data_IF_968064562107
#
_entry.id   IF_968064562107
#
_cell.length_a   1.000
_cell.length_b   1.000
_cell.length_c   1.000
_cell.angle_alpha   90.00
_cell.angle_beta   90.00
_cell.angle_gamma   90.00
#
_symmetry.space_group_name_H-M   'P 1'
#
loop_
_entity.id
_entity.type
_entity.pdbx_description
1 polymer ?
#
# COMPACT_ATOMS: atom_id res chain seq x y z
N UNK A 1 5.08 -8.18 -5.53
CA UNK A 1 5.73 -7.17 -6.42
C UNK A 1 7.22 -8.25 -6.68
N UNK A 2 7.07 -8.61 -8.41
CA UNK A 2 7.91 -9.11 -8.97
C UNK A 2 9.22 -8.02 -9.71
N UNK A 3 10.38 -8.01 -9.62
CA UNK A 3 11.70 -7.57 -10.07
C UNK A 3 11.81 -7.96 -11.50
N UNK A 4 10.83 -7.95 -12.19
CA UNK A 4 11.45 -8.88 -13.66
C UNK A 4 11.77 -7.92 -14.12
N UNK A 5 13.37 -8.15 -14.50
CA UNK A 5 14.15 -7.38 -15.41
C UNK A 5 14.56 -8.27 -16.83
N UNK A 6 13.67 -9.61 -17.04
CA UNK A 6 13.78 -10.60 -18.02
C UNK A 6 15.23 -11.55 -17.84
N UNK A 7 15.32 -12.16 -18.21
CA UNK A 7 16.45 -13.44 -18.86
C UNK A 7 17.64 -12.82 -19.26
N UNK A 8 17.74 -12.16 -20.11
CA UNK A 8 18.30 -10.85 -21.33
C UNK A 8 18.98 -9.76 -20.17
N UNK A 9 17.77 -9.06 -19.93
CA UNK A 9 18.16 -8.10 -18.26
C UNK A 9 19.54 -8.88 -17.47
N UNK A 10 18.81 -9.18 -16.81
CA UNK A 10 19.54 -10.32 -16.00
C UNK A 10 20.97 -10.35 -15.96
N UNK A 11 20.84 -10.98 -17.47
CA UNK A 11 22.44 -11.71 -17.75
C UNK A 11 23.40 -10.38 -18.13
N UNK A 12 22.95 -9.19 -19.18
CA UNK A 12 23.16 -7.90 -19.39
C UNK A 12 23.85 -7.53 -17.71
N UNK A 13 23.10 -7.22 -16.82
CA UNK A 13 23.50 -6.55 -15.50
C UNK A 13 24.57 -7.81 -14.76
N UNK A 14 24.64 -8.49 -14.97
CA UNK A 14 26.01 -9.77 -14.65
C UNK A 14 26.97 -9.40 -15.30
N UNK A 15 26.76 -9.08 -16.34
CA UNK A 15 28.33 -9.09 -17.08
C UNK A 15 28.54 -7.11 -17.22
N UNK A 16 27.46 -6.23 -16.70
CA UNK A 16 27.85 -4.97 -16.42
C UNK A 16 28.65 -4.97 -15.20
N UNK A 17 28.21 -6.13 -14.08
CA UNK A 17 28.79 -5.97 -12.58
C UNK A 17 30.21 -6.55 -12.80
N UNK A 18 30.32 -7.69 -13.40
CA UNK A 18 32.01 -7.88 -13.71
C UNK A 18 32.85 -6.92 -15.00
N UNK A 19 32.04 -6.63 -15.97
CA UNK A 19 33.10 -6.13 -16.89
C UNK A 19 32.63 -4.58 -16.92
N UNK A 20 32.33 -3.85 -16.59
CA UNK A 20 31.41 -2.46 -17.03
C UNK A 20 32.30 -1.55 -16.06
N UNK A 21 32.34 -0.52 -16.28
CA UNK A 21 33.23 0.40 -15.37
C UNK A 21 33.05 0.41 -14.35
N UNK A 22 34.62 0.31 -13.72
CA UNK A 22 34.69 0.56 -12.43
C UNK A 22 33.92 1.31 -11.28
N UNK A 23 34.11 2.35 -11.87
CA UNK A 23 33.62 3.81 -10.68
C UNK A 23 31.86 3.46 -10.64
N UNK A 24 30.96 2.98 -12.16
CA UNK A 24 29.79 2.68 -11.71
C UNK A 24 29.69 1.26 -11.20
N UNK A 25 30.21 0.37 -11.30
CA UNK A 25 30.45 -1.05 -10.40
C UNK A 25 30.12 -0.62 -8.82
N UNK A 26 31.40 0.28 -8.86
CA UNK A 26 31.47 0.36 -7.15
C UNK A 26 30.30 1.30 -6.47
N UNK A 27 29.51 2.01 -6.96
CA UNK A 27 28.70 2.39 -6.51
C UNK A 27 27.85 1.60 -6.63
N UNK A 28 27.46 1.41 -7.92
CA UNK A 28 25.89 0.22 -8.01
C UNK A 28 25.31 -1.17 -7.70
N UNK A 29 26.69 -1.81 -6.99
CA UNK A 29 26.96 -3.17 -6.75
C UNK A 29 26.10 -3.08 -5.15
N UNK A 30 27.10 -2.74 -3.75
CA UNK A 30 26.69 -2.13 -3.05
C UNK A 30 25.50 -1.63 -2.60
N UNK A 31 24.72 -0.57 -3.56
CA UNK A 31 23.10 -0.41 -3.62
C UNK A 31 22.70 -1.62 -3.85
N UNK A 32 22.61 -2.10 -4.76
CA UNK A 32 22.23 -2.96 -4.90
C UNK A 32 22.23 -4.16 -4.65
N UNK A 33 22.82 -4.64 -3.13
CA UNK A 33 23.28 -5.52 -2.25
C UNK A 33 22.34 -5.09 -1.02
N UNK A 34 22.76 -3.78 -1.03
CA UNK A 34 22.10 -3.30 0.68
C UNK A 34 20.30 -3.57 0.25
N UNK A 35 19.70 -2.80 -1.33
CA UNK A 35 18.26 -2.91 -1.13
C UNK A 35 18.01 -4.37 -1.25
N UNK A 36 18.41 -5.06 -1.82
CA UNK A 36 18.13 -6.59 -1.61
C UNK A 36 18.00 -7.13 -0.12
N UNK A 37 19.32 -6.80 0.56
CA UNK A 37 19.19 -7.36 1.85
C UNK A 37 17.75 -6.74 2.58
N UNK A 38 17.74 -5.40 2.43
CA UNK A 38 16.12 -4.89 2.88
C UNK A 38 15.46 -5.71 2.45
N UNK A 39 14.73 -6.03 1.44
CA UNK A 39 13.61 -6.27 0.76
C UNK A 39 13.78 -7.86 1.20
N UNK A 40 14.54 -8.93 1.64
CA UNK A 40 14.46 -9.86 2.31
C UNK A 40 13.73 -9.55 3.43
N UNK A 41 13.64 -8.63 4.00
CA UNK A 41 12.92 -8.14 5.69
C UNK A 41 13.30 -9.12 6.43
N UNK A 42 12.08 -9.42 7.34
CA UNK A 42 12.63 -10.43 8.56
C UNK A 42 13.84 -11.68 8.57
N UNK A 43 13.83 -11.66 7.09
CA UNK A 43 14.59 -12.99 6.91
C UNK A 43 16.09 -12.77 7.19
N UNK A 44 16.12 -11.67 7.28
CA UNK A 44 18.19 -10.83 7.03
C UNK A 44 18.08 -10.22 8.53
N UNK A 45 19.49 -10.48 9.40
CA UNK A 45 19.96 -10.42 10.51
C UNK A 45 19.97 -8.77 10.45
N UNK A 46 20.38 -8.06 9.37
CA UNK A 46 20.08 -6.04 9.55
C UNK A 46 18.58 -5.78 9.38
N UNK A 47 17.97 -6.64 9.12
CA UNK A 47 16.13 -5.92 9.03
C UNK A 47 16.12 -6.45 10.71
N UNK A 48 16.11 -7.24 11.52
CA UNK A 48 15.83 -7.37 12.69
C UNK A 48 16.90 -6.27 13.29
N UNK A 49 17.97 -5.67 13.28
CA UNK A 49 19.10 -4.72 13.23
C UNK A 49 18.01 -3.82 13.42
N UNK A 50 17.82 -3.19 12.29
CA UNK A 50 17.10 -2.10 12.49
C UNK A 50 15.63 -1.85 12.76
N UNK A 51 15.06 -3.14 12.77
CA UNK A 51 13.41 -2.80 13.55
C UNK A 51 13.71 -2.59 14.94
N UNK A 52 14.54 -3.00 15.29
CA UNK A 52 15.21 -2.70 17.04
C UNK A 52 15.41 -1.35 17.32
N UNK A 53 16.49 -0.93 16.73
CA UNK A 53 17.49 -0.43 16.60
C UNK A 53 16.97 1.33 16.01
N UNK A 54 16.69 1.20 14.83
CA UNK A 54 16.37 2.58 14.01
C UNK A 54 14.89 3.14 14.62
N UNK A 55 14.63 4.24 15.20
CA UNK A 55 13.40 5.03 15.35
C UNK A 55 13.12 5.05 14.43
N UNK A 56 11.65 4.61 14.04
CA UNK A 56 10.51 4.42 13.53
C UNK A 56 10.57 3.98 11.99
N UNK A 57 11.84 3.15 11.97
CA UNK A 57 11.48 1.82 11.26
C UNK A 57 10.64 1.12 11.29
N UNK A 58 10.47 0.67 12.50
CA UNK A 58 8.80 -0.18 13.22
C UNK A 58 8.17 -0.26 12.11
N UNK A 59 7.84 1.33 11.96
CA UNK A 59 6.73 1.84 11.64
C UNK A 59 6.41 1.46 9.95
N UNK A 60 7.66 1.30 9.09
CA UNK A 60 7.68 1.00 7.93
C UNK A 60 7.08 -0.59 7.61
N UNK A 61 6.24 -0.68 6.45
CA UNK A 61 4.75 -1.87 6.05
C UNK A 61 5.68 -2.52 4.73
N UNK A 62 5.57 -3.29 4.60
CA UNK A 62 5.98 -3.99 3.15
C UNK A 62 7.65 -3.41 2.69
N UNK A 63 8.33 -3.99 3.29
CA UNK A 63 9.79 -4.05 2.86
C UNK A 63 10.54 -4.69 2.03
N UNK A 64 9.76 -5.51 1.29
CA UNK A 64 9.73 -6.10 0.05
C UNK A 64 9.76 -4.78 -1.40
N UNK A 65 9.02 -3.54 -0.54
CA UNK A 65 9.44 -2.61 -1.80
C UNK A 65 11.07 -1.80 -1.90
N UNK A 66 11.47 -2.47 -1.11
CA UNK A 66 12.82 -1.93 -1.43
C UNK A 66 13.19 -3.14 -3.14
N UNK A 67 12.80 -3.77 -3.21
CA UNK A 67 12.83 -4.81 -4.50
C UNK A 67 13.28 -3.80 -5.78
N UNK A 68 12.19 -2.74 -5.78
CA UNK A 68 11.87 -1.56 -6.85
C UNK A 68 13.28 -0.73 -7.15
N UNK A 69 14.13 -0.20 -6.07
CA UNK A 69 15.19 0.47 -6.11
C UNK A 69 16.38 -1.02 -6.60
N UNK A 70 16.41 -1.88 -6.08
CA UNK A 70 16.91 -2.83 -6.47
C UNK A 70 16.62 -3.48 -7.97
N UNK A 71 15.42 -3.10 -8.59
CA UNK A 71 15.57 -3.28 -9.80
C UNK A 71 16.32 -2.18 -10.56
N UNK A 72 15.94 -0.83 -10.25
CA UNK A 72 16.68 0.11 -10.62
C UNK A 72 18.16 -0.24 -10.80
N UNK A 73 18.88 -0.41 -9.99
CA UNK A 73 19.81 -0.71 -10.21
C UNK A 73 20.44 -1.96 -10.78
N UNK A 74 19.63 -2.96 -11.10
CA UNK A 74 19.99 -4.41 -12.28
C UNK A 74 19.72 -3.32 -13.45
N UNK A 75 18.92 -2.90 -13.89
CA UNK A 75 18.39 -2.17 -15.07
C UNK A 75 19.80 -1.11 -15.39
N UNK A 76 20.17 -0.33 -14.60
CA UNK A 76 21.53 0.30 -14.62
C UNK A 76 22.72 -0.61 -14.67
N UNK A 77 22.98 -1.53 -14.24
CA UNK A 77 24.23 -2.27 -14.43
C UNK A 77 24.01 -2.92 -15.80
N UNK A 78 23.13 -3.49 -16.46
CA UNK A 78 22.44 -4.02 -17.50
C UNK A 78 22.87 -2.91 -18.48
N UNK A 79 22.48 -1.70 -18.61
CA UNK A 79 23.30 -0.53 -19.09
C UNK A 79 24.60 -0.41 -19.48
N UNK A 80 25.30 -0.77 -18.66
CA UNK A 80 26.60 -0.60 -18.16
C UNK A 80 27.21 -2.39 -18.71
N UNK A 81 26.62 -3.16 -18.90
CA UNK A 81 26.87 -4.30 -19.42
C UNK A 81 26.68 -4.17 -21.01
N UNK A 82 25.85 -3.31 -21.36
CA UNK A 82 25.38 -3.20 -23.10
C UNK A 82 26.44 -2.09 -23.14
N UNK A 83 26.33 -1.24 -23.06
CA UNK A 83 27.81 -0.48 -23.06
C UNK A 83 28.69 -1.13 -23.37
N UNK A 84 29.49 -2.06 -22.29
CA UNK A 84 30.43 -2.87 -22.40
C UNK A 84 30.26 -3.46 -23.65
N UNK A 85 29.33 -4.27 -24.11
CA UNK A 85 29.37 -4.98 -24.88
C UNK A 85 29.66 -4.07 -26.52
N UNK A 86 29.15 -2.98 -26.49
CA UNK A 86 29.33 -1.93 -27.69
C UNK A 86 30.71 -1.58 -27.72
N UNK A 87 31.59 -1.49 -26.87
CA UNK A 87 32.95 -1.07 -26.76
C UNK A 87 34.36 -2.54 -27.08
N UNK A 88 33.92 -3.77 -26.79
CA UNK A 88 34.33 -4.49 -26.53
C UNK A 88 33.59 -6.03 -27.32
N UNK A 89 33.21 -6.11 -28.50
CA UNK A 89 32.40 -7.58 -28.90
C UNK A 89 33.12 -7.90 -29.01
N UNK A 90 34.76 -8.34 -28.93
CA UNK A 90 35.21 -9.56 -29.49
C UNK A 90 35.46 -10.41 -28.81
N UNK A 91 35.45 -9.69 -27.25
CA UNK A 91 35.53 -10.66 -25.64
C UNK A 91 34.76 -11.53 -25.62
N UNK A 92 33.19 -11.54 -26.25
CA UNK A 92 32.04 -12.23 -25.76
C UNK A 92 32.06 -13.77 -25.93
N UNK A 93 32.83 -14.54 -26.09
CA UNK A 93 32.82 -15.79 -27.08
C UNK A 93 32.56 -16.80 -25.87
N UNK A 94 33.23 -16.85 -24.62
CA UNK A 94 33.68 -17.47 -23.06
C UNK A 94 32.30 -16.96 -22.76
N UNK A 95 31.75 -15.76 -22.56
CA UNK A 95 30.53 -15.45 -22.24
C UNK A 95 29.21 -16.32 -23.04
N UNK A 96 29.11 -16.46 -24.25
CA UNK A 96 28.23 -16.74 -24.96
C UNK A 96 28.17 -18.38 -24.53
N UNK A 97 29.50 -19.28 -24.87
CA UNK A 97 29.47 -20.62 -24.03
C UNK A 97 28.78 -20.53 -22.79
N UNK A 98 29.33 -20.00 -21.76
CA UNK A 98 28.77 -19.90 -20.24
C UNK A 98 26.96 -19.80 -20.95
N UNK A 99 26.36 -19.37 -21.44
CA UNK A 99 25.25 -18.81 -21.24
C UNK A 99 24.45 -20.39 -22.22
N UNK A 100 25.49 -20.86 -23.15
CA UNK A 100 25.26 -22.02 -24.01
C UNK A 100 24.55 -23.42 -23.08
N UNK A 101 25.77 -23.25 -22.43
CA UNK A 101 25.78 -24.73 -21.13
C UNK A 101 24.55 -23.94 -19.94
N UNK A 102 24.51 -22.67 -19.74
CA UNK A 102 23.10 -22.70 -18.79
C UNK A 102 21.93 -22.47 -19.28
N UNK A 103 21.82 -22.32 -20.45
CA UNK A 103 20.55 -22.73 -21.58
C UNK A 103 20.24 -24.27 -21.19
N UNK A 104 21.82 -25.22 -21.84
CA UNK A 104 21.05 -26.70 -21.46
C UNK A 104 20.97 -27.39 -19.87
N UNK A 105 21.55 -26.76 -19.32
CA UNK A 105 21.27 -26.98 -17.79
C UNK A 105 19.90 -26.60 -17.45
N UNK A 106 19.18 -25.14 -17.65
CA UNK A 106 17.79 -24.83 -17.83
C UNK A 106 16.89 -26.05 -18.31
N UNK A 107 17.32 -26.12 -19.45
CA UNK A 107 16.51 -27.14 -20.18
C UNK A 107 16.28 -28.93 -19.36
N UNK A 108 17.45 -29.39 -18.88
CA UNK A 108 17.37 -30.29 -18.37
C UNK A 108 16.68 -30.18 -16.78
N UNK A 109 16.87 -28.90 -16.13
CA UNK A 109 15.89 -28.82 -14.79
C UNK A 109 14.42 -28.89 -15.68
N UNK A 110 14.42 -28.09 -16.33
CA UNK A 110 12.52 -28.28 -17.15
C UNK A 110 12.40 -29.56 -17.35
N UNK A 111 12.93 -30.34 -17.68
CA UNK A 111 12.43 -31.67 -18.04
C UNK A 111 12.46 -32.64 -16.66
N UNK A 112 13.40 -32.53 -15.61
CA UNK A 112 13.29 -33.09 -14.22
C UNK A 112 12.02 -32.23 -13.72
N UNK A 113 12.23 -31.02 -13.80
CA UNK A 113 10.23 -30.78 -13.02
C UNK A 113 9.67 -31.09 -13.49
N UNK A 114 9.10 -31.21 -15.11
CA UNK A 114 8.30 -31.64 -15.46
C UNK A 114 8.21 -33.04 -15.46
N UNK A 115 8.83 -33.80 -15.49
CA UNK A 115 8.85 -35.36 -15.30
C UNK A 115 8.33 -35.37 -13.82
N UNK A 116 8.37 -34.99 -12.49
CA UNK A 116 8.22 -34.99 -11.49
C UNK A 116 6.89 -34.45 -11.16
N UNK A 117 6.46 -33.21 -11.89
CA UNK A 117 4.83 -32.95 -12.09
C UNK A 117 4.10 -33.85 -12.55
N UNK A 118 4.38 -34.37 -13.29
CA UNK A 118 3.62 -35.25 -14.07
C UNK A 118 3.47 -36.16 -13.03
N UNK A 119 3.67 -37.11 -12.10
CA UNK A 119 3.40 -38.50 -11.51
C UNK A 119 3.70 -37.46 -10.35
N UNK A 120 2.70 -37.30 -9.44
CA UNK A 120 2.02 -36.20 -8.25
C UNK A 120 2.75 -37.53 -7.05
N UNK A 121 3.51 -38.36 -7.00
CA UNK A 121 3.69 -39.13 -5.94
C UNK A 121 4.21 -38.55 -4.65
N UNK A 122 3.64 -38.60 -3.80
CA UNK A 122 4.26 -37.73 -1.63
C UNK A 122 5.91 -37.55 -2.00
N UNK A 123 5.98 -38.91 -2.40
CA UNK A 123 7.82 -39.42 -2.07
C UNK A 123 8.65 -38.27 -3.01
N UNK A 124 7.71 -38.31 -4.32
CA UNK A 124 8.59 -36.69 -5.36
C UNK A 124 9.14 -35.31 -4.85
N UNK A 125 10.23 -35.32 -5.22
CA UNK A 125 10.77 -34.40 -4.89
C UNK A 125 10.16 -33.00 -4.77
N UNK A 126 9.18 -32.52 -5.81
CA UNK A 126 8.55 -31.27 -6.33
C UNK A 126 7.18 -31.62 -5.36
N UNK A 127 6.84 -32.57 -4.93
CA UNK A 127 5.66 -32.74 -3.44
C UNK A 127 5.98 -31.96 -2.51
N UNK A 128 7.22 -32.36 -2.05
CA UNK A 128 8.16 -32.47 -0.98
C UNK A 128 7.91 -30.56 -1.05
N UNK A 129 8.69 -29.84 -2.21
CA UNK A 129 8.83 -28.96 -2.25
C UNK A 129 7.68 -27.79 -2.12
N UNK A 130 6.55 -28.66 -2.45
CA UNK A 130 5.51 -27.78 -2.64
C UNK A 130 4.52 -27.67 -0.71
N UNK A 131 4.91 -28.72 -0.41
CA UNK A 131 4.50 -29.10 1.31
C UNK A 131 6.02 -28.39 2.00
N UNK A 132 6.89 -28.34 1.73
CA UNK A 132 7.31 -27.27 2.08
C UNK A 132 7.00 -26.16 2.57
N UNK A 133 6.77 -24.92 1.02
CA UNK A 133 6.26 -24.03 0.69
C UNK A 133 5.00 -23.58 1.59
N UNK A 134 4.30 -24.82 1.59
CA UNK A 134 2.89 -24.47 2.23
C UNK A 134 3.15 -24.84 4.20
N UNK A 135 4.07 -25.48 4.58
CA UNK A 135 4.66 -25.47 6.08
C UNK A 135 5.51 -23.62 6.33
N UNK A 136 5.46 -22.61 5.73
CA UNK A 136 5.81 -21.58 6.07
C UNK A 136 4.75 -20.74 6.18
N UNK A 137 4.58 -20.08 7.26
CA UNK A 137 3.67 -18.69 7.63
C UNK A 137 3.37 -17.66 6.18
N UNK A 138 3.74 -18.06 5.39
CA UNK A 138 3.79 -16.91 4.20
C UNK A 138 3.35 -17.94 3.42
N UNK A 139 2.38 -18.82 3.01
CA UNK A 139 1.26 -19.32 2.18
C UNK A 139 -0.01 -18.88 2.33
N UNK A 140 0.10 -18.46 0.40
CA UNK A 140 -1.13 -17.04 0.01
C UNK A 140 -2.36 -17.97 -0.07
N UNK A 141 -2.57 -19.43 -0.22
CA UNK A 141 -3.53 -20.18 -0.54
C UNK A 141 -3.95 -20.80 0.65
N UNK A 142 -4.63 -21.36 0.53
CA UNK A 142 -5.39 -21.83 1.32
C UNK A 142 -4.96 -23.32 1.26
N UNK A 143 -4.59 -24.30 2.60
CA UNK A 143 -4.33 -25.53 2.97
C UNK A 143 -4.13 -26.49 1.64
N UNK A 144 -5.74 -26.91 1.63
CA UNK A 144 -6.33 -27.44 0.74
C UNK A 144 -5.65 -27.58 -0.63
N UNK A 145 -5.55 -26.22 -0.96
CA UNK A 145 -4.59 -26.01 -2.17
C UNK A 145 -3.37 -26.84 -2.71
N UNK A 146 -2.20 -27.03 -1.60
CA UNK A 146 -1.34 -27.10 -1.62
C UNK A 146 -1.50 -28.46 -1.19
N UNK A 147 -2.43 -29.54 -1.12
CA UNK A 147 -2.75 -31.02 -1.11
C UNK A 147 -3.22 -31.09 -2.20
N UNK A 148 -4.03 -30.39 -3.24
CA UNK A 148 -4.69 -30.92 -4.06
C UNK A 148 -3.49 -31.68 -5.33
N UNK A 149 -3.70 -32.73 -5.81
CA UNK A 149 -2.68 -33.42 -6.40
C UNK A 149 -2.65 -32.88 -8.25
N UNK A 150 -4.13 -32.50 -8.51
CA UNK A 150 -4.09 -31.31 -9.54
C UNK A 150 -3.59 -30.08 -9.81
N UNK A 151 -3.71 -28.90 -8.49
CA UNK A 151 -2.54 -27.93 -8.70
C UNK A 151 -1.26 -27.97 -8.76
N UNK A 152 -0.74 -29.31 -7.98
CA UNK A 152 0.40 -29.45 -7.55
C UNK A 152 1.12 -29.64 -9.00
N UNK A 153 0.69 -30.41 -9.67
CA UNK A 153 0.76 -30.59 -11.26
C UNK A 153 0.83 -29.56 -11.89
N UNK A 154 -0.31 -28.80 -12.66
CA UNK A 154 -0.22 -27.67 -12.52
C UNK A 154 0.74 -26.49 -12.21
N UNK A 155 1.37 -26.42 -11.26
CA UNK A 155 2.06 -25.70 -10.53
C UNK A 155 3.36 -25.84 -11.18
N UNK A 156 3.62 -27.32 -11.25
CA UNK A 156 4.69 -27.67 -11.84
C UNK A 156 4.72 -27.62 -13.06
N UNK A 157 4.00 -28.00 -13.97
CA UNK A 157 3.40 -27.35 -15.29
C UNK A 157 3.77 -26.13 -15.61
N UNK A 158 3.57 -25.19 -15.29
CA UNK A 158 3.69 -23.87 -15.07
C UNK A 158 5.01 -23.22 -14.64
N UNK A 159 5.73 -23.82 -14.01
CA UNK A 159 7.27 -23.69 -13.65
C UNK A 159 8.25 -24.56 -14.85
N UNK A 160 7.88 -25.58 -14.99
CA UNK A 160 8.89 -26.17 -16.00
C UNK A 160 8.52 -25.67 -17.43
N UNK A 161 7.34 -24.87 -18.24
CA UNK A 161 7.08 -23.89 -19.27
C UNK A 161 8.17 -22.74 -18.58
N UNK A 162 7.97 -21.71 -17.63
CA UNK A 162 8.98 -21.00 -17.69
C UNK A 162 10.63 -20.89 -17.43
N UNK A 163 10.64 -22.25 -17.08
CA UNK A 163 12.40 -23.12 -17.31
C UNK A 163 12.63 -23.11 -18.97
N UNK A 164 11.59 -23.61 -19.38
CA UNK A 164 12.02 -23.71 -21.32
C UNK A 164 12.07 -22.64 -21.65
N UNK A 165 11.37 -21.66 -21.23
CA UNK A 165 11.43 -20.26 -22.05
C UNK A 165 12.56 -19.81 -22.01
N UNK A 166 12.86 -19.47 -20.26
CA UNK A 166 14.25 -19.11 -20.42
C UNK A 166 15.35 -19.74 -20.53
N UNK A 167 15.22 -21.02 -20.71
CA UNK A 167 16.70 -21.68 -21.64
C UNK A 167 16.80 -21.35 -22.76
N UNK A 168 15.39 -21.02 -23.85
CA UNK A 168 15.46 -20.63 -25.00
C UNK A 168 16.00 -19.19 -25.01
N UNK A 169 15.76 -18.45 -24.64
CA UNK A 169 15.96 -17.10 -24.15
C UNK A 169 17.94 -17.03 -23.94
N UNK A 170 18.88 -17.90 -22.85
CA UNK A 170 19.80 -18.16 -22.82
C UNK A 170 20.30 -18.47 -23.96
N UNK A 171 19.84 -19.45 -24.58
CA UNK A 171 20.27 -20.29 -26.23
C UNK A 171 20.10 -18.83 -27.15
N UNK A 172 19.17 -18.18 -27.26
CA UNK A 172 19.21 -17.06 -28.01
C UNK A 172 20.19 -16.01 -28.41
N UNK A 173 20.48 -15.59 -26.45
CA UNK A 173 21.22 -14.47 -26.38
C UNK A 173 22.70 -15.30 -26.68
N UNK A 174 23.21 -16.12 -26.26
CA UNK A 174 24.72 -17.40 -26.75
C UNK A 174 24.77 -16.98 -28.08
N UNK A 175 23.87 -16.83 -29.19
CA UNK A 175 23.94 -17.14 -30.52
C UNK A 175 23.90 -15.77 -30.86
N UNK A 176 23.31 -14.59 -30.24
CA UNK A 176 23.78 -12.94 -30.78
C UNK A 176 24.63 -12.43 -30.12
N UNK A 177 25.63 -12.92 -29.38
CA UNK A 177 26.91 -12.54 -28.53
C UNK A 177 27.58 -12.64 -29.09
N UNK A 178 27.74 -14.85 -30.17
CA UNK A 178 28.45 -14.80 -31.08
C UNK A 178 28.63 -14.32 -32.33
N UNK A 179 27.81 -13.71 -32.77
CA UNK A 179 26.65 -12.94 -33.94
C UNK A 179 27.41 -11.22 -33.78
N UNK A 180 27.60 -10.81 -32.44
CA UNK A 180 28.09 -9.96 -32.33
C UNK A 180 29.60 -9.48 -32.14
N UNK A 181 30.31 -10.22 -32.22
CA UNK A 181 31.46 -10.26 -32.51
C UNK A 181 32.15 -10.41 -33.94
N UNK A 182 31.04 -10.29 -34.67
CA UNK A 182 31.16 -10.09 -36.14
C UNK A 182 30.54 -8.88 -36.39
N UNK A 183 29.33 -8.53 -35.75
CA UNK A 183 28.50 -7.05 -36.35
C UNK A 183 28.48 -6.61 -35.22
N UNK A 184 28.10 -4.83 -35.22
CA UNK A 184 27.18 -4.09 -34.08
C UNK A 184 25.96 -4.92 -33.92
N UNK A 185 25.40 -5.32 -35.26
CA UNK A 185 24.09 -5.52 -34.94
C UNK A 185 23.58 -6.76 -34.15
N UNK A 186 24.21 -7.78 -33.88
CA UNK A 186 24.08 -8.73 -32.65
C UNK A 186 23.96 -7.92 -31.50
N UNK A 187 24.64 -6.97 -31.11
CA UNK A 187 24.42 -6.24 -29.50
C UNK A 187 23.33 -5.23 -29.86
N UNK A 188 22.80 -4.38 -30.90
CA UNK A 188 21.66 -4.09 -31.10
C UNK A 188 20.44 -4.75 -30.30
N UNK A 189 20.40 -6.63 -31.16
CA UNK A 189 19.69 -7.25 -31.10
C UNK A 189 19.64 -7.66 -29.82
N UNK A 190 20.65 -8.02 -29.20
CA UNK A 190 20.27 -8.11 -27.62
C UNK A 190 19.77 -7.23 -26.81
N UNK A 191 19.85 -5.91 -27.27
CA UNK A 191 19.36 -4.52 -26.47
C UNK A 191 17.52 -4.89 -26.72
N UNK A 192 17.33 -5.37 -28.30
CA UNK A 192 16.01 -5.10 -28.64
C UNK A 192 15.41 -6.53 -28.29
N UNK A 193 16.03 -7.40 -28.04
CA UNK A 193 15.56 -8.76 -26.85
C UNK A 193 15.63 -9.02 -25.55
N UNK A 194 15.98 -7.63 -25.02
CA UNK A 194 15.71 -7.37 -23.49
C UNK A 194 14.66 -6.41 -23.43
N UNK A 195 14.42 -5.65 -24.00
CA UNK A 195 13.15 -4.58 -23.88
C UNK A 195 11.66 -5.43 -24.58
N UNK A 196 12.12 -6.08 -25.38
CA UNK A 196 10.95 -6.94 -26.11
C UNK A 196 10.50 -7.92 -24.69
N UNK A 197 11.47 -8.96 -24.38
CA UNK A 197 11.03 -9.64 -23.03
C UNK A 197 10.36 -8.99 -21.93
N UNK A 198 11.11 -7.76 -21.42
CA UNK A 198 9.82 -6.95 -20.28
C UNK A 198 8.69 -6.22 -21.22
N UNK A 199 8.60 -6.05 -22.14
CA UNK A 199 7.24 -5.97 -22.60
C UNK A 199 6.14 -6.86 -23.07
N UNK A 200 6.60 -7.87 -23.20
CA UNK A 200 5.63 -9.73 -23.09
C UNK A 200 5.31 -10.21 -21.68
N UNK A 201 6.35 -9.91 -20.94
CA UNK A 201 6.33 -10.08 -19.73
C UNK A 201 5.20 -9.12 -19.04
N UNK A 202 5.01 -7.92 -19.00
CA UNK A 202 4.27 -6.91 -18.81
C UNK A 202 2.48 -7.04 -19.58
N UNK A 203 3.39 -7.26 -20.70
CA UNK A 203 1.28 -7.63 -21.25
C UNK A 203 0.97 -9.13 -20.90
N UNK A 204 1.68 -10.19 -20.90
CA UNK A 204 0.88 -11.06 -20.21
C UNK A 204 0.76 -11.23 -18.75
N UNK A 205 1.43 -10.76 -17.21
CA UNK A 205 1.32 -10.47 -16.18
C UNK A 205 0.54 -9.33 -15.61
N UNK A 206 -0.01 -8.31 -16.53
CA UNK A 206 -0.52 -7.09 -15.96
C UNK A 206 -2.23 -7.64 -16.23
N UNK A 207 -2.77 -7.71 -15.41
CA UNK A 207 -4.77 -7.88 -15.72
C UNK A 207 -5.44 -6.78 -16.23
N UNK A 208 -5.55 -6.84 -16.96
CA UNK A 208 -6.90 -6.04 -17.82
C UNK A 208 -8.21 -6.56 -17.08
N UNK A 209 -9.37 -5.64 -16.79
CA UNK A 209 -10.66 -5.43 -16.60
C UNK A 209 -11.34 -4.60 -17.67
N UNK A 210 -12.55 -4.75 -17.14
CA UNK A 210 -13.46 -3.91 -18.30
C UNK A 210 -13.56 -2.62 -17.14
N UNK A 211 -13.47 -1.25 -18.11
CA UNK A 211 -13.57 -0.27 -17.03
C UNK A 211 -15.33 0.00 -16.59
N UNK A 212 -16.14 -0.63 -17.46
CA UNK A 212 -17.72 -0.59 -16.56
C UNK A 212 -17.61 -1.38 -15.30
N UNK A 213 -16.73 -2.01 -15.40
CA UNK A 213 -16.85 -2.75 -13.51
C UNK A 213 -16.76 -1.63 -12.72
N UNK A 214 -15.52 -0.54 -13.13
CA UNK A 214 -15.35 0.33 -11.85
C UNK A 214 -16.41 1.35 -12.06
N UNK A 215 -16.97 1.71 -13.12
CA UNK A 215 -17.73 2.69 -13.11
C UNK A 215 -18.91 2.43 -12.46
N UNK A 216 -19.22 1.18 -12.32
CA UNK A 216 -20.25 0.21 -11.50
C UNK A 216 -21.97 1.07 -12.07
N UNK A 217 -22.40 1.16 -13.19
CA UNK A 217 -23.58 1.98 -13.76
C UNK A 217 -24.58 1.64 -12.52
N UNK A 218 -24.99 0.58 -12.81
CA UNK A 218 -26.50 0.47 -11.67
C UNK A 218 -26.22 0.83 -10.04
N UNK A 219 -24.67 1.19 -9.27
CA UNK A 219 -24.68 1.17 -8.14
C UNK A 219 -24.68 3.06 -8.69
N UNK A 220 -23.71 3.84 -9.12
CA UNK A 220 -24.53 5.16 -9.65
C UNK A 220 -25.82 5.29 -9.79
N UNK A 221 -26.52 5.12 -10.76
CA UNK A 221 -27.73 4.85 -10.70
C UNK A 221 -28.44 4.90 -9.70
N UNK A 222 -28.34 4.14 -8.78
CA UNK A 222 -28.83 4.08 -7.15
C UNK A 222 -28.40 5.21 -6.38
N UNK A 223 -27.40 5.64 -6.56
CA UNK A 223 -26.82 6.70 -5.75
C UNK A 223 -27.82 7.96 -5.78
N UNK A 224 -27.96 8.26 -7.53
CA UNK A 224 -27.83 9.31 -7.78
C UNK A 224 -29.51 9.45 -7.22
N UNK A 225 -29.96 8.35 -7.53
CA UNK A 225 -31.90 8.18 -7.28
C UNK A 225 -31.82 8.67 -5.52
N UNK A 226 -30.86 8.27 -4.57
CA UNK A 226 -30.71 8.58 -3.29
C UNK A 226 -29.92 9.27 -2.37
N UNK A 227 -29.94 10.90 -3.02
CA UNK A 227 -29.68 11.56 -2.16
C UNK A 227 -29.25 12.17 -1.35
N UNK A 228 -27.80 12.20 -0.26
CA UNK A 228 -27.95 12.64 1.08
C UNK A 228 -26.45 12.44 1.75
N UNK A 229 -26.21 13.02 2.63
CA UNK A 229 -24.81 12.87 3.33
C UNK A 229 -25.08 11.57 4.16
N UNK A 230 -24.59 10.25 3.79
CA UNK A 230 -24.36 9.14 4.42
C UNK A 230 -23.18 8.12 3.69
N UNK A 231 -22.98 7.67 4.36
CA UNK A 231 -21.72 6.21 4.01
C UNK A 231 -22.46 5.17 3.23
N UNK A 232 -21.64 4.24 2.49
CA UNK A 232 -21.99 2.86 1.87
C UNK A 232 -20.93 1.87 2.32
N UNK A 233 -22.01 0.91 2.54
CA UNK A 233 -21.03 -0.72 1.93
C UNK A 233 -20.99 -1.19 1.01
N UNK A 234 -19.81 -1.14 0.40
CA UNK A 234 -19.76 -2.36 -1.03
C UNK A 234 -18.80 -3.44 -0.76
N UNK A 235 -19.64 -4.28 -0.82
CA UNK A 235 -18.62 -5.65 -0.68
C UNK A 235 -17.52 -6.27 -1.53
N UNK A 236 -18.50 -6.08 -3.27
CA UNK A 236 -17.64 -6.36 -4.53
C UNK A 236 -16.30 -6.02 -5.11
N UNK A 237 -16.20 -4.20 -4.46
CA UNK A 237 -15.26 -3.48 -4.62
C UNK A 237 -14.85 -2.46 -3.91
N UNK A 238 -14.21 -2.92 -2.60
CA UNK A 238 -14.25 -1.98 -1.66
C UNK A 238 -13.39 -0.84 -2.18
N UNK A 239 -14.02 0.35 -1.72
CA UNK A 239 -13.65 1.66 -1.95
C UNK A 239 -14.02 2.43 -3.12
N UNK A 240 -15.54 1.71 -3.69
CA UNK A 240 -15.86 2.25 -5.25
C UNK A 240 -16.42 3.51 -4.50
N UNK A 241 -16.80 3.78 -3.24
CA UNK A 241 -17.83 4.70 -3.12
C UNK A 241 -16.86 5.58 -3.36
N UNK A 242 -15.87 6.29 -3.20
CA UNK A 242 -14.97 7.61 -3.09
C UNK A 242 -14.56 7.45 -4.66
N UNK A 243 -14.60 5.90 -5.73
CA UNK A 243 -14.81 6.99 -7.28
C UNK A 243 -16.28 7.66 -7.84
N UNK A 244 -17.37 7.28 -6.81
CA UNK A 244 -18.40 7.51 -7.10
C UNK A 244 -19.23 8.99 -6.44
N UNK A 245 -17.80 9.69 -5.71
CA UNK A 245 -17.96 11.16 -5.18
C UNK A 245 -19.01 10.47 -3.68
N UNK A 246 -18.93 9.39 -3.22
CA UNK A 246 -19.33 9.29 -1.71
C UNK A 246 -18.52 8.52 -0.49
N UNK A 247 -18.74 8.56 0.22
CA UNK A 247 -18.06 7.83 1.61
C UNK A 247 -18.23 6.48 1.76
N UNK A 248 -17.18 5.40 1.82
CA UNK A 248 -17.59 3.82 2.43
C UNK A 248 -17.48 3.93 3.83
N UNK A 249 -17.83 3.14 4.80
CA UNK A 249 -18.07 2.67 6.53
C UNK A 249 -16.82 2.09 6.18
N UNK A 250 -16.50 1.16 5.29
CA UNK A 250 -15.30 0.15 5.26
C UNK A 250 -15.11 -0.22 3.91
N UNK A 251 -13.22 0.40 3.98
CA UNK A 251 -12.40 -0.07 2.41
C UNK A 251 -11.73 -0.88 2.54
N UNK A 252 -10.44 -1.04 1.74
CA UNK A 252 -8.87 -1.50 1.80
C UNK A 252 -8.23 -0.36 1.60
N UNK A 253 -7.32 -0.11 2.70
CA UNK A 253 -6.48 0.86 2.83
C UNK A 253 -5.38 -0.23 3.66
N UNK A 254 -4.18 0.10 3.33
CA UNK A 254 -3.00 -0.39 3.37
C UNK A 254 -2.50 0.42 4.98
N UNK A 255 -2.91 1.66 5.62
CA UNK A 255 -2.86 2.30 6.40
C UNK A 255 -4.33 2.36 6.99
N UNK A 256 -4.59 1.89 8.44
CA UNK A 256 -5.68 2.04 8.43
C UNK A 256 -5.94 3.14 10.08
N UNK A 257 -6.90 3.08 10.54
CA UNK A 257 -6.65 4.20 11.96
C UNK A 257 -7.00 2.89 13.27
N UNK A 258 -6.24 2.92 13.43
CA UNK A 258 -5.88 1.94 14.73
C UNK A 258 -7.14 1.67 15.44
N UNK A 259 -8.10 2.52 15.95
CA UNK A 259 -9.23 3.09 16.89
C UNK A 259 -10.34 2.19 15.56
N UNK A 260 -10.43 2.65 15.06
CA UNK A 260 -11.13 2.26 13.83
C UNK A 260 -11.21 0.80 13.33
N UNK A 261 -9.99 0.14 13.29
CA UNK A 261 -10.29 -1.16 12.76
C UNK A 261 -10.44 -2.04 14.34
N UNK A 262 -10.06 -1.87 15.40
CA UNK A 262 -10.37 -1.67 16.58
C UNK A 262 -12.22 -1.88 17.07
N UNK A 263 -12.43 -1.03 16.73
CA UNK A 263 -14.16 -0.89 16.82
C UNK A 263 -14.54 -1.67 15.84
N UNK A 264 -14.44 -1.43 14.30
CA UNK A 264 -15.02 -2.41 13.73
C UNK A 264 -15.11 -4.10 13.66
N UNK A 265 -13.63 -4.75 14.30
CA UNK A 265 -13.25 -5.88 14.97
C UNK A 265 -14.83 -5.98 15.99
N UNK A 266 -14.67 -5.35 17.21
CA UNK A 266 -15.75 -5.03 18.24
C UNK A 266 -17.10 -5.24 17.87
N UNK A 267 -17.47 -4.82 16.90
CA UNK A 267 -19.05 -4.69 16.06
C UNK A 267 -19.45 -6.43 15.48
N UNK A 268 -18.05 -6.63 14.90
CA UNK A 268 -18.39 -8.11 14.51
C UNK A 268 -17.88 -9.09 15.57
N UNK A 269 -17.58 -8.65 17.11
CA UNK A 269 -17.31 -10.18 17.68
C UNK A 269 -15.88 -10.41 17.45
N UNK A 270 -15.21 -9.82 17.03
CA UNK A 270 -14.26 -10.32 17.15
C UNK A 270 -12.98 -9.56 17.57
N UNK A 271 -11.48 -10.20 18.41
CA UNK A 271 -10.76 -9.69 19.33
C UNK A 271 -10.21 -7.94 19.23
N UNK A 272 -10.43 -7.17 19.71
CA UNK A 272 -9.81 -5.54 19.24
C UNK A 272 -8.26 -6.20 19.00
N UNK A 273 -7.61 -6.42 19.36
CA UNK A 273 -5.89 -6.67 20.06
C UNK A 273 -5.02 -6.63 18.56
N UNK A 274 -6.01 -7.59 17.71
CA UNK A 274 -5.43 -8.02 16.33
C UNK A 274 -5.97 -7.49 15.45
N UNK A 275 -7.13 -6.47 15.58
CA UNK A 275 -7.86 -5.95 14.30
C UNK A 275 -6.37 -5.23 13.35
N UNK A 276 -7.24 -5.68 11.83
CA UNK A 276 -6.21 -4.94 11.29
C UNK A 276 -6.65 -4.71 9.55
N UNK A 277 -6.58 -4.16 8.38
CA UNK A 277 -7.74 -4.10 6.79
C UNK A 277 -8.42 -5.57 7.24
N UNK A 278 -8.64 -6.67 7.49
CA UNK A 278 -9.25 -7.91 7.18
C UNK A 278 -10.09 -7.97 8.16
N UNK A 279 -10.84 -7.31 8.26
CA UNK A 279 -11.99 -7.40 9.44
C UNK A 279 -13.03 -8.07 8.50
N UNK A 280 -13.66 -9.03 8.90
CA UNK A 280 -14.58 -10.12 8.06
C UNK A 280 -16.15 -9.41 8.82
N UNK A 281 -16.57 -9.20 7.76
CA UNK A 281 -18.03 -8.58 7.92
C UNK A 281 -19.45 -9.77 7.85
N UNK A 282 -19.81 -9.92 9.46
CA UNK A 282 -21.26 -11.14 9.40
C UNK A 282 -22.38 -10.21 9.18
N UNK A 283 -22.54 -9.29 10.20
CA UNK A 283 -23.17 -8.60 10.45
C UNK A 283 -23.31 -6.57 10.37
N UNK A 284 -24.50 -5.93 10.65
CA UNK A 284 -24.64 -5.00 10.45
C UNK A 284 -24.81 -4.11 11.88
N UNK A 285 -23.73 -3.54 12.77
CA UNK A 285 -24.13 -3.45 14.11
C UNK A 285 -25.14 -2.20 14.38
N UNK A 286 -25.68 -2.13 15.17
CA UNK A 286 -26.48 -0.54 15.61
C UNK A 286 -25.91 0.38 15.64
N UNK A 287 -24.70 0.25 16.23
CA UNK A 287 -23.72 1.04 16.50
C UNK A 287 -23.33 2.06 14.90
N UNK A 288 -23.61 1.09 13.92
CA UNK A 288 -23.07 2.00 12.90
C UNK A 288 -23.89 3.34 12.43
N UNK A 289 -24.85 3.53 13.06
CA UNK A 289 -25.49 4.81 12.69
C UNK A 289 -24.78 5.67 13.27
N UNK A 290 -24.02 5.85 13.86
CA UNK A 290 -22.61 6.90 14.12
C UNK A 290 -22.16 7.19 13.56
N UNK A 291 -21.39 6.07 12.38
CA UNK A 291 -20.70 6.18 11.21
C UNK A 291 -21.89 6.72 9.67
N UNK A 292 -22.45 7.27 10.21
CA UNK A 292 -23.68 7.39 8.36
C UNK A 292 -23.76 6.32 7.97
N UNK A 293 -24.01 5.13 8.29
CA UNK A 293 -24.01 4.29 7.19
C UNK A 293 -25.67 4.00 6.93
N UNK A 294 -25.75 4.02 5.84
CA UNK A 294 -27.35 4.13 5.12
C UNK A 294 -27.47 2.91 4.15
N UNK A 295 -26.61 2.26 3.23
CA UNK A 295 -26.77 1.40 2.40
C UNK A 295 -25.34 0.36 2.73
N UNK A 296 -26.13 -1.15 2.71
CA UNK A 296 -24.78 -2.13 1.98
C UNK A 296 -25.03 -2.75 0.85
N UNK A 297 -23.93 -2.92 -0.01
CA UNK A 297 -24.17 -3.57 -1.33
C UNK A 297 -23.59 -4.94 -0.93
N UNK A 298 -24.41 -6.23 -1.17
CA UNK A 298 -23.84 -7.47 -0.98
C UNK A 298 -24.24 -8.42 -1.71
N UNK A 299 -22.87 -9.02 -2.11
CA UNK A 299 -22.75 -9.76 -3.28
C UNK A 299 -23.74 -11.04 -3.38
N UNK A 300 -24.61 -11.02 -3.93
CA UNK A 300 -25.36 -12.10 -4.47
C UNK A 300 -25.07 -12.91 -6.06
N UNK A 301 -25.41 -14.17 -6.37
CA UNK A 301 -25.37 -14.53 -7.27
C UNK A 301 -26.72 -13.98 -8.67
N UNK A 302 -27.16 -13.89 -8.50
CA UNK A 302 -28.58 -12.47 -9.00
C UNK A 302 -27.94 -11.08 -9.00
N UNK A 303 -26.97 -10.29 -8.77
CA UNK A 303 -26.57 -9.35 -8.64
C UNK A 303 -26.60 -8.35 -7.09
N UNK A 304 -26.47 -7.62 -7.25
CA UNK A 304 -26.08 -7.36 -5.38
C UNK A 304 -27.20 -6.94 -4.60
N UNK A 305 -27.74 -7.42 -3.28
CA UNK A 305 -28.39 -7.44 -2.81
C UNK A 305 -28.49 -6.00 -1.81
N UNK A 306 -29.11 -5.20 -2.18
CA UNK A 306 -29.05 -3.93 -1.45
C UNK A 306 -30.01 -4.11 0.93
N UNK A 307 -29.16 -3.41 1.37
CA UNK A 307 -29.80 -3.71 2.87
C UNK A 307 -29.29 -2.42 2.92
N UNK A 308 -31.18 -1.82 4.10
CA UNK A 308 -30.93 -0.57 3.83
C UNK A 308 -30.55 -0.48 5.60
N UNK A 309 -29.93 0.43 6.25
CA UNK A 309 -29.59 0.65 7.08
C UNK A 309 -30.88 1.48 8.09
N UNK A 310 -31.10 1.83 9.34
CA UNK A 310 -31.90 2.22 10.14
C UNK A 310 -31.38 4.03 9.83
N UNK A 311 -32.45 5.07 10.66
CA UNK A 311 -31.87 6.31 10.69
C UNK A 311 -30.80 6.58 11.11
N UNK A 312 -29.54 7.37 9.84
CA UNK A 312 -28.40 8.03 10.48
C UNK A 312 -28.82 8.89 10.99
N UNK A 313 -27.32 9.01 12.10
CA UNK A 313 -26.55 10.07 12.41
C UNK A 313 -26.59 11.23 11.80
N UNK A 314 -26.77 12.54 11.96
CA UNK A 314 -26.19 13.67 11.50
C UNK A 314 -24.93 13.95 11.03
N UNK A 315 -23.70 14.51 10.41
CA UNK A 315 -22.24 14.75 10.01
C UNK A 315 -21.79 15.27 11.02
N UNK A 316 -22.47 16.58 11.58
CA UNK A 316 -22.57 17.35 12.97
C UNK A 316 -24.19 17.83 13.84
N UNK A 317 -23.57 17.31 15.39
CA UNK A 317 -24.60 17.13 16.19
C UNK A 317 -24.23 18.03 17.60
N UNK A 318 -24.70 18.73 17.89
CA UNK A 318 -24.66 19.71 19.11
C UNK A 318 -24.91 18.31 20.36
N UNK A 319 -24.48 18.08 21.06
CA UNK A 319 -24.58 16.67 22.66
C UNK A 319 -24.32 17.87 23.59
N UNK A 320 -25.28 17.53 24.61
CA UNK A 320 -25.13 18.21 26.45
C UNK A 320 -24.31 17.00 27.11
N UNK A 321 -25.00 15.57 27.00
CA UNK A 321 -24.94 14.69 28.17
C UNK A 321 -23.59 13.84 27.62
N UNK A 322 -22.69 14.01 28.74
CA UNK A 322 -21.21 13.02 28.30
C UNK A 322 -21.28 12.32 29.49
N UNK A 323 -20.19 11.04 29.62
CA UNK A 323 -19.55 10.75 30.20
C UNK A 323 -17.91 10.72 29.93
N UNK A 324 -17.24 10.35 31.05
CA UNK A 324 -15.84 10.49 31.09
C UNK A 324 -15.30 8.93 31.38
N UNK A 325 -14.61 8.44 30.63
CA UNK A 325 -14.61 6.65 30.93
C UNK A 325 -13.04 6.56 29.87
N UNK A 326 -12.07 5.82 30.62
CA UNK A 326 -10.69 5.58 29.82
C UNK A 326 -10.61 4.45 30.10
N UNK A 327 -10.09 3.65 28.98
CA UNK A 327 -9.64 2.56 28.48
C UNK A 327 -10.83 2.20 27.24
N UNK A 328 -10.05 1.39 26.29
CA UNK A 328 -11.03 1.04 24.92
C UNK A 328 -11.89 -0.06 25.33
N UNK A 329 -11.86 -0.81 26.07
CA UNK A 329 -12.39 -2.43 26.44
C UNK A 329 -14.09 -1.95 27.07
N UNK A 330 -13.26 -1.12 28.21
CA UNK A 330 -14.62 -0.01 29.17
C UNK A 330 -15.40 0.83 28.05
N UNK A 331 -15.00 1.96 26.87
CA UNK A 331 -15.68 2.56 26.40
C UNK A 331 -16.17 1.97 25.38
N UNK A 332 -16.06 0.46 24.76
CA UNK A 332 -16.80 -0.12 23.50
C UNK A 332 -17.89 -1.04 24.15
N UNK A 333 -17.67 -1.40 25.49
CA UNK A 333 -18.91 -2.22 26.25
C UNK A 333 -19.68 -1.44 26.95
N UNK A 334 -19.63 0.13 27.35
CA UNK A 334 -20.49 1.30 27.35
C UNK A 334 -21.25 1.26 26.18
N UNK A 335 -20.40 1.43 25.27
CA UNK A 335 -21.21 1.57 23.98
C UNK A 335 -22.51 0.57 22.95
N UNK A 336 -22.09 -0.81 23.63
CA UNK A 336 -22.70 -1.85 23.44
C UNK A 336 -24.05 -2.25 24.46
N UNK A 337 -23.91 -1.30 25.33
CA UNK A 337 -25.05 -1.51 26.09
C UNK A 337 -26.35 -0.68 25.50
N UNK A 338 -28.15 -1.57 25.79
CA UNK A 338 -29.08 -1.01 25.49
C UNK A 338 -29.24 0.44 26.48
N UNK A 339 -28.46 0.97 26.70
CA UNK A 339 -28.98 2.75 27.82
C UNK A 339 -27.88 3.37 26.67
N UNK A 340 -27.06 3.25 25.64
CA UNK A 340 -26.05 3.78 25.69
C UNK A 340 -27.04 4.32 23.88
N UNK A 341 -27.24 6.27 24.21
CA UNK A 341 -27.74 6.15 22.58
C UNK A 341 -26.82 7.48 22.00
N UNK A 342 -26.08 7.21 21.14
CA UNK A 342 -25.12 8.27 20.47
C UNK A 342 -25.57 9.66 19.82
N UNK A 343 -27.28 9.09 20.16
CA UNK A 343 -27.92 10.75 19.58
C UNK A 343 -28.18 11.97 21.01
N UNK A 344 -27.65 11.32 21.98
CA UNK A 344 -27.84 11.79 23.36
C UNK A 344 -26.81 12.12 24.18
N UNK A 345 -26.04 10.85 24.17
CA UNK A 345 -24.63 11.29 24.98
C UNK A 345 -23.52 10.63 23.95
N UNK A 346 -22.81 11.31 24.73
CA UNK A 346 -21.21 10.89 24.10
C UNK A 346 -20.10 10.64 25.29
N UNK A 347 -19.18 9.29 24.59
CA UNK A 347 -18.21 8.78 25.77
C UNK A 347 -16.97 10.03 25.44
N UNK A 348 -16.72 10.78 26.43
CA UNK A 348 -14.97 11.40 25.71
C UNK A 348 -14.06 10.62 27.02
N UNK A 349 -12.65 10.59 26.68
CA UNK A 349 -11.71 10.29 27.17
C UNK A 349 -10.96 11.34 28.46
N UNK A 350 -11.54 12.51 28.27
CA UNK A 350 -10.75 13.58 28.92
C UNK A 350 -11.82 14.21 29.22
N UNK A 351 -12.05 15.01 30.39
CA UNK A 351 -13.47 15.92 30.63
C UNK A 351 -13.36 16.87 29.71
N UNK A 352 -14.17 17.32 29.20
CA UNK A 352 -14.32 18.57 28.28
C UNK A 352 -14.34 20.07 28.34
N UNK A 353 -13.45 20.97 27.77
CA UNK A 353 -14.19 22.16 28.35
C UNK A 353 -13.55 23.21 27.29
N UNK A 354 -14.80 23.92 27.46
CA UNK A 354 -15.52 24.26 28.40
C UNK A 354 -16.12 23.09 28.60
N UNK A 355 -17.07 22.76 29.72
CA UNK A 355 -17.82 21.91 30.41
C UNK A 355 -19.71 22.47 30.10
N UNK A 356 -19.90 21.35 29.33
CA UNK A 356 -21.32 21.15 28.34
C UNK A 356 -22.62 21.48 29.43
N UNK A 357 -23.71 22.37 29.52
CA UNK A 357 -24.53 22.46 30.32
C UNK A 357 -26.05 22.09 29.21
N UNK A 358 -26.83 21.29 30.08
CA UNK A 358 -27.79 21.12 29.74
C UNK A 358 -28.85 22.16 29.35
N UNK A 359 -29.73 22.22 28.48
CA UNK A 359 -30.72 23.40 27.39
C UNK A 359 -31.31 22.69 26.61
N UNK A 360 -33.22 23.41 26.86
CA UNK A 360 -34.01 22.89 26.23
C UNK A 360 -33.87 23.38 24.68
N UNK A 361 -33.03 24.38 24.22
CA UNK A 361 -32.83 24.64 23.24
C UNK A 361 -30.81 24.41 23.47
N UNK A 362 -30.76 23.39 22.06
CA UNK A 362 -29.33 22.94 21.62
C UNK A 362 -28.55 23.69 20.86
N UNK A 363 -28.79 25.05 20.24
CA UNK A 363 -28.29 25.99 19.41
C UNK A 363 -27.77 24.62 17.89
N UNK A 364 -27.74 25.93 16.84
CA UNK A 364 -27.64 25.49 15.70
C UNK A 364 -26.15 24.61 15.29
N UNK A 365 -26.01 24.51 14.28
CA UNK A 365 -25.06 23.79 13.61
C UNK A 365 -24.94 23.69 11.94
N UNK A 366 -24.14 24.21 11.26
CA UNK A 366 -24.27 24.39 10.14
C UNK A 366 -21.95 23.47 9.57
N UNK A 367 -22.66 22.86 8.52
CA UNK A 367 -21.56 22.40 7.81
C UNK A 367 -21.08 23.64 6.47
N UNK A 368 -20.41 24.44 6.24
CA UNK A 368 -20.06 25.66 5.56
C UNK A 368 -19.47 24.74 4.32
N UNK A 369 -18.35 24.12 4.48
CA UNK A 369 -17.38 23.71 3.63
C UNK A 369 -16.95 22.44 3.88
N UNK A 370 -16.75 21.67 3.29
CA UNK A 370 -15.74 20.25 3.39
C UNK A 370 -14.70 19.82 2.22
N UNK A 371 -14.11 18.92 2.55
CA UNK A 371 -13.08 18.22 1.75
C UNK A 371 -12.31 16.87 2.51
N UNK A 372 -11.67 16.31 2.26
CA UNK A 372 -11.42 15.53 2.83
C UNK A 372 -10.34 15.27 3.70
N UNK A 373 -9.63 16.71 4.26
CA UNK A 373 -9.14 16.97 5.03
C UNK A 373 -9.46 18.31 5.71
N UNK A 374 -10.55 19.11 5.49
CA UNK A 374 -11.23 20.26 5.93
C UNK A 374 -12.42 20.47 6.21
N UNK A 375 -13.00 20.61 7.50
CA UNK A 375 -14.40 21.08 7.62
C UNK A 375 -14.61 22.64 8.02
N UNK A 376 -15.33 22.98 7.19
CA UNK A 376 -15.56 24.84 7.86
C UNK A 376 -17.14 24.16 8.43
N UNK A 377 -16.98 24.99 9.66
CA UNK A 377 -18.48 25.06 10.59
C UNK A 377 -19.21 26.17 10.89
N UNK A 378 -20.25 26.42 11.57
CA UNK A 378 -20.82 27.42 11.72
C UNK A 378 -21.62 26.71 13.19
N UNK A 379 -21.71 27.69 14.50
CA UNK A 379 -22.43 27.05 15.21
C UNK A 379 -22.71 27.79 16.26
N UNK A 380 -24.08 28.31 16.66
CA UNK A 380 -24.46 29.25 17.72
C UNK A 380 -25.36 28.30 18.65
N UNK A 381 -24.92 29.00 19.77
CA UNK A 381 -24.97 28.01 20.88
C UNK A 381 -25.85 28.98 22.07
N UNK A 382 -26.95 28.64 22.58
CA UNK A 382 -27.15 29.14 24.04
C UNK A 382 -27.00 29.15 25.27
N UNK A 383 -26.19 27.67 24.85
CA UNK A 383 -25.54 27.04 26.29
C UNK A 383 -23.92 26.42 25.98
N UNK A 384 -22.94 26.17 26.97
CA UNK A 384 -22.07 25.43 26.34
C UNK A 384 -22.31 23.75 25.93
N UNK A 385 -21.63 23.16 24.74
CA UNK A 385 -21.92 21.91 24.05
C UNK A 385 -20.45 20.97 23.93
N UNK A 386 -21.06 19.97 23.10
CA UNK A 386 -20.07 19.56 22.57
C UNK A 386 -20.05 19.18 21.42
N UNK A 387 -19.92 19.69 20.30
CA UNK A 387 -19.83 19.87 18.99
C UNK A 387 -19.21 18.34 18.46
N UNK A 388 -20.50 17.43 18.08
CA UNK A 388 -19.89 15.67 17.51
C UNK A 388 -19.68 15.63 16.11
N UNK A 389 -18.76 15.21 15.45
CA UNK A 389 -18.24 15.19 14.52
C UNK A 389 -18.58 13.41 14.04
N UNK A 390 -19.45 12.83 12.86
CA UNK A 390 -19.65 11.74 13.07
C UNK A 390 -18.13 11.08 11.92
N UNK A 391 -17.19 11.86 11.96
CA UNK A 391 -15.59 10.74 11.35
C UNK A 391 -14.90 10.71 12.14
N UNK A 392 -14.13 9.80 11.70
CA UNK A 392 -13.28 9.11 12.16
C UNK A 392 -12.22 9.87 12.93
N UNK A 393 -11.72 9.89 14.45
CA UNK A 393 -10.85 10.39 14.83
C UNK A 393 -9.38 10.11 14.83
N UNK A 394 -8.68 11.00 14.51
CA UNK A 394 -6.77 11.09 14.68
C UNK A 394 -6.29 11.87 15.23
N UNK A 395 -5.31 11.65 16.04
CA UNK A 395 -4.41 12.34 16.69
C UNK A 395 -3.87 14.13 15.59
N UNK A 396 -3.97 13.88 14.24
CA UNK A 396 -3.84 14.85 13.34
C UNK A 396 -4.60 15.76 13.43
N UNK A 397 -5.57 15.79 13.95
CA UNK A 397 -7.21 16.91 13.68
C UNK A 397 -6.96 18.31 14.39
N UNK A 398 -6.78 19.49 13.95
CA UNK A 398 -6.74 20.32 14.77
C UNK A 398 -7.94 21.53 14.31
N UNK A 399 -8.44 22.10 15.44
CA UNK A 399 -10.01 23.07 15.27
C UNK A 399 -8.67 24.55 15.73
N UNK A 400 -9.17 25.54 14.65
CA UNK A 400 -8.62 26.85 14.41
C UNK A 400 -10.13 27.62 14.65
N UNK A 401 -10.05 28.85 15.59
CA UNK A 401 -11.09 29.82 15.12
C UNK A 401 -11.26 30.71 13.97
N UNK A 402 -11.86 31.37 13.18
CA UNK A 402 -12.36 32.50 12.41
C UNK A 402 -11.79 33.49 13.06
N UNK A 403 -12.22 34.67 13.05
CA UNK A 403 -11.90 36.11 13.70
C UNK A 403 -13.38 36.45 14.41
N UNK A 404 -14.32 35.70 13.88
CA UNK A 404 -15.87 35.89 14.29
C UNK A 404 -16.13 34.92 15.36
N UNK A 405 -15.39 34.41 15.98
CA UNK A 405 -15.56 32.84 16.74
C UNK A 405 -15.53 33.87 18.24
N UNK A 406 -15.91 33.02 19.20
CA UNK A 406 -16.08 33.50 20.71
C UNK A 406 -14.51 33.04 21.36
N UNK A 407 -14.69 31.74 20.76
CA UNK A 407 -13.70 31.11 21.46
C UNK A 407 -12.49 31.23 20.51
N UNK A 408 -11.21 31.47 21.39
CA UNK A 408 -9.83 31.15 20.75
C UNK A 408 -8.96 30.03 20.66
N UNK A 409 -9.27 28.97 21.13
CA UNK A 409 -9.26 27.68 20.93
C UNK A 409 -9.65 26.71 21.20
N UNK A 410 -9.44 25.44 20.81
CA UNK A 410 -10.75 24.45 20.41
C UNK A 410 -9.92 23.12 20.28
N UNK A 411 -10.13 22.11 21.58
CA UNK A 411 -9.32 20.63 21.21
C UNK A 411 -10.30 19.92 20.78
N UNK A 412 -10.08 19.02 19.65
CA UNK A 412 -10.00 18.18 19.27
C UNK A 412 -10.04 16.92 19.94
N UNK A 413 -11.28 16.55 20.61
CA UNK A 413 -10.85 15.19 21.53
C UNK A 413 -11.54 13.73 20.84
N UNK A 414 -11.31 12.68 21.48
CA UNK A 414 -11.86 11.25 21.11
C UNK A 414 -13.09 11.48 21.65
N UNK A 415 -14.11 11.07 20.50
CA UNK A 415 -15.55 11.12 21.27
C UNK A 415 -15.95 9.47 20.68
N UNK A 416 -16.70 8.18 21.82
CA UNK A 416 -17.10 7.33 20.99
C UNK A 416 -16.16 6.17 20.59
N UNK A 417 -15.22 6.24 21.23
CA UNK A 417 -13.84 5.77 20.89
C UNK A 417 -13.43 6.15 19.27
N UNK A 418 -13.96 6.38 18.67
CA UNK A 418 -13.63 6.36 16.47
C UNK A 418 -14.08 7.63 16.58
N UNK A 419 -15.04 8.34 16.63
CA UNK A 419 -15.15 9.82 16.23
C UNK A 419 -14.41 11.26 16.85
N UNK A 420 -14.80 12.32 16.33
CA UNK A 420 -14.07 13.45 16.95
C UNK A 420 -15.22 14.37 17.61
N UNK A 421 -14.77 15.05 18.38
CA UNK A 421 -16.02 16.14 19.37
C UNK A 421 -14.98 17.55 19.71
N UNK A 422 -15.69 18.60 19.49
CA UNK A 422 -15.25 19.57 20.32
C UNK A 422 -15.83 20.53 20.99
N UNK A 423 -15.42 20.88 22.26
CA UNK A 423 -16.39 21.48 23.36
C UNK A 423 -16.45 23.07 22.77
N UNK A 424 -17.45 23.37 22.72
CA UNK A 424 -18.14 24.76 22.53
C UNK A 424 -18.91 25.21 24.09
N UNK A 425 -17.87 26.56 23.93
CA UNK A 425 -18.47 27.82 24.74
C UNK A 425 -19.77 28.07 24.53
N UNK A 426 -20.65 29.01 24.88
CA UNK A 426 -22.02 29.93 24.43
C UNK A 426 -21.56 31.25 23.31
N UNK A 427 -22.16 31.01 22.62
CA UNK A 427 -22.19 31.69 21.46
C UNK A 427 -21.97 31.57 19.89
N UNK A 428 -21.13 32.39 19.39
CA UNK A 428 -21.07 32.10 17.71
C UNK A 428 -19.73 31.77 17.52
N UNK A 429 -19.47 30.78 16.73
CA UNK A 429 -17.96 29.62 16.51
C UNK A 429 -18.02 29.37 14.92
N UNK A 430 -16.92 29.60 14.60
CA UNK A 430 -16.80 29.60 13.13
C UNK A 430 -15.59 29.16 13.38
N UNK A 431 -15.56 28.22 12.77
CA UNK A 431 -13.98 26.89 13.00
C UNK A 431 -13.75 26.55 11.65
N UNK A 432 -12.58 26.64 11.54
CA UNK A 432 -11.54 25.45 10.69
C UNK A 432 -11.28 24.13 11.47
N UNK A 433 -11.66 23.17 11.07
CA UNK A 433 -10.78 21.66 11.31
C UNK A 433 -10.54 21.27 10.37
N UNK A 434 -8.62 20.79 10.56
CA UNK A 434 -7.98 20.54 9.52
C UNK A 434 -7.38 19.16 9.99
N UNK A 435 -6.79 18.36 8.82
CA UNK A 435 -5.89 17.49 9.28
C UNK A 435 -4.60 18.15 8.99
N UNK A 436 -3.76 18.33 9.81
CA UNK A 436 -2.27 18.35 9.98
C UNK A 436 -1.37 18.04 10.87
N UNK A 437 -0.91 16.56 10.92
CA UNK A 437 -0.35 16.20 11.12
C UNK A 437 0.70 16.69 11.56
N UNK A 438 1.96 16.57 12.77
CA UNK A 438 3.08 16.94 12.76
C UNK A 438 4.22 16.27 11.87
N UNK A 439 4.29 15.34 11.80
CA UNK A 439 4.70 14.39 11.49
C UNK A 439 5.11 14.47 10.06
N UNK A 440 3.95 14.88 9.11
CA UNK A 440 4.03 15.23 7.72
C UNK A 440 4.94 16.72 7.12
N UNK A 441 4.38 17.20 8.42
CA UNK A 441 5.06 19.02 8.12
C UNK A 441 6.71 18.82 8.41
N UNK A 442 7.43 17.49 9.52
CA UNK A 442 8.20 17.63 9.83
C UNK A 442 9.10 16.95 8.53
N UNK A 443 8.34 15.95 8.23
CA UNK A 443 9.00 14.71 6.77
C UNK A 443 9.18 15.78 5.85
N UNK A 444 8.27 16.25 5.26
CA UNK A 444 8.59 17.74 4.65
C UNK A 444 9.58 18.74 4.55
N UNK A 445 9.93 19.10 5.10
CA UNK A 445 11.38 20.08 5.73
C UNK A 445 12.15 18.79 5.48
N UNK A 446 12.11 17.63 6.01
CA UNK A 446 13.47 16.59 6.27
C UNK A 446 13.63 16.41 4.39
N UNK A 447 12.71 16.40 4.10
CA UNK A 447 12.99 15.99 2.51
C UNK A 447 13.65 17.08 1.40
N UNK A 448 12.69 18.53 2.06
CA UNK A 448 13.32 19.94 0.83
C UNK A 448 14.07 19.98 1.34
N UNK A 449 15.11 19.91 2.41
CA UNK A 449 16.82 19.96 2.62
C UNK A 449 17.43 18.85 2.31
N UNK A 450 16.98 17.64 2.26
CA UNK A 450 17.65 16.40 1.49
C UNK A 450 18.02 17.05 0.03
N UNK A 451 16.79 17.40 -0.82
CA UNK A 451 16.28 17.58 -2.18
C UNK A 451 17.58 18.68 -2.46
N UNK A 452 17.63 19.87 -1.33
CA UNK A 452 18.39 20.85 -1.60
C UNK A 452 19.98 20.76 -1.38
N UNK A 453 20.50 19.64 -0.46
CA UNK A 453 21.47 18.81 -0.12
C UNK A 453 22.26 18.23 -1.53
N UNK A 454 21.26 17.12 -1.93
CA UNK A 454 21.45 16.65 -3.31
C UNK A 454 22.04 17.48 -4.51
N UNK A 455 20.74 18.27 -4.94
CA UNK A 455 21.25 19.92 -6.17
C UNK A 455 22.85 20.08 -5.62
N UNK A 456 22.77 21.06 -4.46
CA UNK A 456 24.22 21.19 -4.37
C UNK A 456 25.17 20.45 -4.44
N UNK A 457 25.21 19.26 -3.72
CA UNK A 457 26.41 18.32 -3.73
C UNK A 457 26.57 18.05 -5.41
N UNK A 458 25.65 17.79 -6.37
CA UNK A 458 25.74 17.50 -7.30
C UNK A 458 26.21 18.92 -8.15
N UNK A 459 25.67 19.96 -8.03
CA UNK A 459 26.47 21.17 -8.70
C UNK A 459 28.31 21.23 -8.63
N UNK A 460 28.46 20.85 -6.72
CA UNK A 460 29.70 20.49 -6.93
C UNK A 460 30.72 19.80 -7.31
N UNK A 461 29.96 18.75 -7.46
CA UNK A 461 30.78 17.55 -8.05
C UNK A 461 30.85 17.84 -9.98
N UNK A 462 29.67 17.95 -10.44
CA UNK A 462 30.06 18.64 -11.70
C UNK A 462 30.52 19.75 -12.32
N UNK A 463 30.66 20.60 -11.17
CA UNK A 463 31.61 21.97 -11.07
C UNK A 463 33.05 21.35 -10.75
N UNK A 464 33.41 20.29 -9.61
CA UNK A 464 34.62 19.75 -9.44
C UNK A 464 35.29 18.87 -11.05
N UNK A 465 34.25 18.21 -11.49
CA UNK A 465 34.64 17.26 -12.84
C UNK A 465 34.89 18.56 -14.23
N UNK A 466 34.22 19.73 -14.48
CA UNK A 466 34.63 20.50 -15.57
C UNK A 466 36.04 21.23 -15.09
N UNK A 467 36.74 21.25 -14.09
CA UNK A 467 37.70 21.71 -13.14
C UNK A 467 39.17 20.82 -13.31
N UNK A 468 38.57 19.17 -13.39
CA UNK A 468 39.87 18.43 -14.24
C UNK A 468 39.97 18.64 -15.02
N UNK A 469 41.58 19.22 -15.24
CA UNK A 469 41.98 19.40 -16.69
C UNK A 469 41.86 17.51 -17.53
N UNK A 470 41.45 17.41 -18.33
CA UNK A 470 41.72 16.02 -19.11
C UNK A 470 43.36 15.77 -19.42
N UNK A 471 43.50 14.98 -19.04
CA UNK A 471 44.86 14.99 -19.00
C UNK A 471 44.70 13.77 -21.03
N UNK A 472 45.09 14.96 -21.56
CA UNK A 472 45.29 14.89 -22.96
C UNK A 472 46.31 13.33 -22.98
N UNK A 473 45.79 12.06 -23.31
CA UNK A 473 46.58 11.14 -23.91
C UNK A 473 47.02 11.39 -25.28
N UNK A 474 48.00 11.92 -25.37
CA UNK A 474 48.90 11.89 -26.32
C UNK A 474 49.51 10.35 -26.85
N UNK A 475 49.29 10.64 -28.15
CA UNK A 475 49.09 8.80 -29.19
C UNK A 475 49.47 7.75 -29.17
#
# INVERSE_FOLDING_TARGET
MCPFIGVSGLVLAIYGALRGRRELRRGLIPLLLITLVLALGANTPLFKFLYRWVPGFDRFRANAKFIIEASLFLVMLAGAGLDQLLRDPKGNKWVALGLFVAGIIVVCAGLGLRSAALVPEPSNWWSRTMQAVHATEESYLPSASYADPSFVRQAGEFASRCLFVAAAELLVLSGLLLSAGASRWGVYAVAFMAVTEVFVFARTSVTTFDATFVEAPKLKAFLDQHPGDYRIFYQRIPNIAIWLGKEDVWGYAPLTLKRYTQFMAFTQGQPPEGADQYVEFTRFHPLYTMLRWRYAFLANKDGDRVLTGNATMPHLQLVQQYRVMSGRDEILQAMDSPSFDPRQQVILETEPNPVPQPSADKGTVTLVDSSANQLTVEADLPRPAILLITDAYSNGWRARPFADSVQNTYDVLPANYVLRAIPLSQGHHHILIEYAPIGFRVGTWISILSLVGFIFGSALYVRKRRLQPRSVLAP
#
